data_IF_093693288655
#
_entry.id   IF_093693288655
#
_cell.length_a   1.000
_cell.length_b   1.000
_cell.length_c   1.000
_cell.angle_alpha   90.00
_cell.angle_beta   90.00
_cell.angle_gamma   90.00
#
_symmetry.space_group_name_H-M   'P 1'
#
loop_
_entity.id
_entity.type
_entity.pdbx_description
1 polymer ?
#
# COMPACT_ATOMS: atom_id res chain seq x y z
N UNK A 1 31.30 -10.72 -6.32
CA UNK A 1 29.67 -11.02 -6.99
C UNK A 1 29.41 -9.89 -7.21
N UNK A 2 29.36 -9.16 -8.19
CA UNK A 2 29.01 -7.55 -8.44
C UNK A 2 27.77 -7.53 -8.27
N UNK A 3 26.98 -6.96 -7.81
CA UNK A 3 25.91 -6.80 -6.91
C UNK A 3 24.67 -5.89 -8.07
N UNK A 4 26.02 -4.71 -9.22
CA UNK A 4 25.19 -4.02 -10.00
C UNK A 4 25.02 -4.74 -11.43
N UNK A 5 25.56 -6.01 -11.78
CA UNK A 5 25.21 -6.11 -12.87
C UNK A 5 23.74 -7.80 -13.30
N UNK A 6 23.37 -7.58 -12.19
CA UNK A 6 21.86 -8.01 -12.01
C UNK A 6 20.48 -6.99 -12.44
N UNK A 7 20.79 -5.53 -12.37
CA UNK A 7 20.25 -4.72 -11.98
C UNK A 7 19.50 -3.67 -12.85
N UNK A 8 20.20 -4.04 -14.10
CA UNK A 8 20.13 -3.27 -15.18
C UNK A 8 18.62 -3.19 -16.03
N UNK A 9 17.56 -3.87 -15.39
CA UNK A 9 16.45 -4.33 -15.98
C UNK A 9 15.16 -4.05 -15.00
N UNK A 10 15.05 -3.55 -13.69
CA UNK A 10 13.63 -3.39 -13.53
C UNK A 10 12.33 -2.74 -14.36
N UNK A 11 11.88 -3.22 -15.08
CA UNK A 11 10.94 -2.93 -16.19
C UNK A 11 9.83 -2.29 -15.20
N UNK A 12 8.84 -1.45 -14.84
CA UNK A 12 8.12 -1.08 -14.05
C UNK A 12 6.59 -1.71 -14.55
N UNK A 13 6.91 -2.49 -15.94
CA UNK A 13 5.75 -3.01 -16.60
C UNK A 13 5.76 -4.10 -15.95
N UNK A 14 6.49 -5.06 -15.26
CA UNK A 14 6.56 -5.87 -14.44
C UNK A 14 5.81 -5.86 -13.30
N UNK A 15 4.99 -4.87 -13.10
CA UNK A 15 3.98 -4.53 -11.66
C UNK A 15 2.86 -5.77 -11.98
N UNK A 16 3.23 -6.82 -11.99
CA UNK A 16 2.31 -8.14 -12.67
C UNK A 16 0.69 -7.96 -11.94
N UNK A 17 -0.27 -7.04 -12.60
CA UNK A 17 -1.24 -6.89 -12.64
C UNK A 17 -2.22 -8.58 -12.17
N UNK A 18 -1.75 -9.75 -12.58
CA UNK A 18 -2.22 -10.59 -12.83
C UNK A 18 -1.77 -11.23 -11.49
N UNK A 19 -1.68 -10.67 -10.57
CA UNK A 19 -1.39 -11.62 -9.18
C UNK A 19 -2.47 -12.30 -8.42
N UNK A 20 -2.29 -13.26 -8.27
CA UNK A 20 -3.52 -13.84 -6.95
C UNK A 20 -3.69 -12.81 -5.62
N UNK A 21 -4.49 -11.60 -5.74
CA UNK A 21 -4.38 -10.75 -4.39
C UNK A 21 -5.46 -11.60 -3.44
N UNK A 22 -4.46 -11.69 -2.46
CA UNK A 22 -5.06 -12.47 -0.62
C UNK A 22 -5.88 -11.57 -0.30
N UNK A 23 -5.86 -10.13 -0.44
CA UNK A 23 -6.84 -8.97 0.27
C UNK A 23 -8.69 -9.70 0.57
N UNK A 24 -8.79 -9.69 1.25
CA UNK A 24 -10.38 -9.90 1.23
C UNK A 24 -11.04 -8.60 0.64
N UNK A 25 -12.27 -9.21 0.04
CA UNK A 25 -13.16 -7.71 -0.52
C UNK A 25 -13.71 -7.01 0.86
N UNK A 26 -14.21 -5.74 0.91
CA UNK A 26 -14.53 -5.34 1.93
C UNK A 26 -16.01 -5.87 2.42
N UNK A 27 -16.40 -6.11 3.70
CA UNK A 27 -17.75 -6.67 4.06
C UNK A 27 -18.63 -5.62 3.96
N UNK A 28 -19.80 -6.08 3.70
CA UNK A 28 -21.20 -5.17 3.20
C UNK A 28 -21.67 -4.04 2.29
N UNK A 29 -22.48 -3.68 2.26
CA UNK A 29 -23.14 -2.74 0.98
C UNK A 29 -22.08 -1.25 1.38
N UNK A 30 -20.67 -0.82 0.64
CA UNK A 30 -20.21 0.32 0.83
C UNK A 30 -20.69 1.02 -0.21
N UNK A 31 -20.67 2.39 -0.21
CA UNK A 31 -20.94 3.52 -0.96
C UNK A 31 -19.36 3.23 -1.78
N UNK A 32 -18.57 2.67 -1.06
CA UNK A 32 -16.93 3.32 -1.68
C UNK A 32 -16.67 1.91 -2.79
N UNK A 33 -17.38 1.04 -2.69
CA UNK A 33 -17.28 -0.74 -3.31
C UNK A 33 -17.35 0.18 -4.97
N UNK A 34 -17.24 0.73 -5.69
CA UNK A 34 -17.36 1.37 -6.57
C UNK A 34 -16.46 1.73 -7.11
N UNK A 35 -15.41 1.86 -6.36
CA UNK A 35 -13.49 2.07 -6.30
C UNK A 35 -12.53 0.80 -6.91
N UNK A 36 -13.47 -0.19 -6.44
CA UNK A 36 -12.71 -1.41 -6.81
C UNK A 36 -12.80 -2.16 -8.28
N UNK A 37 -14.15 -1.86 -8.72
CA UNK A 37 -14.15 -2.19 -10.03
C UNK A 37 -14.31 -1.20 -11.32
N UNK A 38 -14.26 0.51 -10.82
CA UNK A 38 -14.55 1.22 -12.11
C UNK A 38 -13.16 1.67 -12.56
N UNK A 39 -11.84 1.35 -12.06
CA UNK A 39 -10.61 1.53 -12.37
C UNK A 39 -9.62 0.68 -12.26
N UNK A 40 -9.86 -0.74 -11.56
CA UNK A 40 -8.86 -1.91 -11.10
C UNK A 40 -8.24 -0.99 -10.03
N UNK A 41 -8.11 -0.63 -9.34
CA UNK A 41 -6.94 0.17 -8.38
C UNK A 41 -7.04 -1.09 -7.25
N UNK A 42 -7.80 -1.95 -7.60
CA UNK A 42 -8.04 -3.20 -6.13
C UNK A 42 -6.67 -3.83 -6.79
N UNK A 43 -5.90 -3.80 -5.36
CA UNK A 43 -4.58 -4.36 -4.98
C UNK A 43 -3.50 -3.91 -5.77
N UNK A 44 -3.80 -3.18 -6.40
CA UNK A 44 -2.73 -2.13 -7.22
C UNK A 44 -1.59 -1.60 -5.98
N UNK A 45 -0.25 -1.92 -6.20
CA UNK A 45 0.40 -1.18 -5.98
C UNK A 45 0.79 0.07 -6.02
N UNK A 46 0.96 1.42 -4.89
CA UNK A 46 0.82 2.84 -5.19
C UNK A 46 2.55 3.17 -4.84
N UNK A 47 3.33 3.10 -5.30
CA UNK A 47 4.84 3.42 -5.69
C UNK A 47 5.28 4.67 -5.68
N UNK A 48 4.63 5.39 -6.77
CA UNK A 48 4.93 6.26 -7.47
C UNK A 48 3.34 6.42 -8.52
N UNK A 49 3.47 8.08 -8.25
CA UNK A 49 2.75 9.15 -9.25
C UNK A 49 2.60 9.03 -10.49
N UNK A 50 3.77 8.64 -11.21
CA UNK A 50 3.99 8.04 -12.62
C UNK A 50 3.42 6.84 -13.04
N UNK A 51 3.04 6.27 -11.99
CA UNK A 51 2.42 4.69 -12.67
C UNK A 51 0.84 4.58 -12.29
N UNK A 52 0.22 6.01 -11.81
CA UNK A 52 -1.45 6.26 -11.82
C UNK A 52 -1.51 6.72 -13.36
N UNK A 53 -2.43 6.57 -14.00
CA UNK A 53 -3.13 7.01 -15.34
C UNK A 53 -4.11 7.84 -14.85
N UNK A 54 -4.73 8.89 -15.22
CA UNK A 54 -5.10 10.04 -15.64
C UNK A 54 -6.32 9.77 -14.26
N UNK A 55 -7.21 8.89 -15.27
CA UNK A 55 -8.23 8.56 -14.00
C UNK A 55 -8.46 7.64 -12.82
N UNK A 56 -7.11 7.38 -12.79
CA UNK A 56 -6.59 6.35 -11.55
C UNK A 56 -6.77 7.79 -10.38
N UNK A 57 -5.58 8.60 -10.90
CA UNK A 57 -5.22 9.80 -10.26
C UNK A 57 -6.61 10.52 -9.23
N UNK A 58 -7.55 11.16 -10.92
CA UNK A 58 -9.16 11.68 -10.53
C UNK A 58 -9.60 11.06 -9.14
N UNK A 59 -10.01 9.52 -9.39
CA UNK A 59 -10.82 8.63 -8.74
C UNK A 59 -10.26 9.00 -6.91
N UNK A 60 -8.78 8.55 -7.16
CA UNK A 60 -8.04 8.88 -5.95
C UNK A 60 -8.90 10.29 -5.24
N UNK A 61 -8.48 11.09 -5.77
CA UNK A 61 -8.51 12.82 -5.48
C UNK A 61 -10.09 12.96 -4.87
N UNK A 62 -11.20 11.96 -5.72
CA UNK A 62 -12.59 12.23 -5.53
C UNK A 62 -12.92 11.38 -4.34
N UNK A 63 -12.61 10.27 -4.63
CA UNK A 63 -12.47 9.23 -3.32
C UNK A 63 -12.36 10.04 -2.03
N UNK A 64 -10.97 10.83 -2.28
CA UNK A 64 -11.02 11.76 -0.58
C UNK A 64 -11.50 12.86 -0.19
N UNK A 65 -12.27 13.76 -1.35
CA UNK A 65 -13.38 14.39 -0.99
C UNK A 65 -14.41 14.24 -0.54
N UNK A 66 -14.32 13.03 -1.13
CA UNK A 66 -16.38 11.97 -0.34
C UNK A 66 -16.10 11.96 0.79
N UNK A 67 -14.79 11.04 1.22
CA UNK A 67 -14.49 10.89 2.80
C UNK A 67 -14.29 12.16 3.83
N UNK A 68 -13.68 13.18 3.08
CA UNK A 68 -13.79 14.02 3.93
C UNK A 68 -14.94 14.92 4.50
N UNK A 69 -15.78 15.19 3.16
CA UNK A 69 -17.38 15.34 3.14
C UNK A 69 -18.05 15.01 4.10
N UNK A 70 -17.81 13.59 4.04
CA UNK A 70 -19.00 12.50 4.80
C UNK A 70 -18.78 12.53 5.92
N UNK A 71 -17.28 12.36 6.68
CA UNK A 71 -16.76 12.67 7.92
C UNK A 71 -16.34 10.80 8.12
N UNK A 72 -16.46 9.99 7.84
CA UNK A 72 -16.36 8.61 7.72
C UNK A 72 -17.55 8.05 8.27
N UNK A 73 -18.48 7.84 7.63
CA UNK A 73 -19.63 7.32 7.75
C UNK A 73 -19.74 5.96 8.77
N UNK A 74 -20.46 5.43 9.09
CA UNK A 74 -21.05 4.25 9.36
C UNK A 74 -20.68 3.07 8.23
N UNK A 75 -21.32 3.47 6.91
CA UNK A 75 -21.25 2.74 6.01
C UNK A 75 -19.54 2.75 5.55
N UNK A 76 -19.17 3.82 5.53
CA UNK A 76 -17.17 4.09 5.18
C UNK A 76 -16.26 3.34 6.64
N UNK A 77 -17.16 3.16 7.15
CA UNK A 77 -16.09 2.21 8.34
C UNK A 77 -16.45 0.79 8.09
N UNK A 78 -17.34 0.69 7.86
CA UNK A 78 -17.00 -1.04 6.82
C UNK A 78 -16.00 -1.89 5.88
N UNK A 79 -15.64 -0.82 5.39
CA UNK A 79 -14.70 -0.75 4.04
C UNK A 79 -13.78 -1.30 4.53
N UNK A 80 -12.99 -0.99 5.82
CA UNK A 80 -11.41 -1.70 6.26
C UNK A 80 -12.20 -2.34 7.54
N UNK A 81 -12.79 -2.76 7.77
CA UNK A 81 -13.49 -3.63 8.94
C UNK A 81 -12.66 -5.10 8.65
N UNK A 82 -11.52 -5.54 9.85
CA UNK A 82 -10.60 -6.72 9.84
C UNK A 82 -9.92 -6.53 8.60
N UNK A 83 -9.60 -5.80 8.29
CA UNK A 83 -8.25 -5.48 7.79
C UNK A 83 -7.16 -5.05 8.39
N UNK A 84 -6.00 -5.21 7.85
CA UNK A 84 -4.56 -4.82 8.81
C UNK A 84 -3.58 -4.16 7.80
N UNK A 85 -3.07 -2.73 8.11
CA UNK A 85 -2.46 -2.32 7.24
C UNK A 85 -0.58 -2.62 7.90
N UNK A 86 0.91 -3.10 7.13
CA UNK A 86 1.67 -3.16 7.83
C UNK A 86 2.22 -1.58 7.43
N UNK A 87 3.35 -0.96 8.73
CA UNK A 87 3.76 0.25 8.27
C UNK A 87 5.13 0.55 8.66
N UNK A 88 5.94 0.23 7.44
CA UNK A 88 7.20 0.04 7.96
C UNK A 88 8.00 1.20 7.67
N UNK A 89 8.50 1.79 8.74
CA UNK A 89 9.60 2.78 8.61
C UNK A 89 11.21 2.65 8.97
N UNK A 90 11.48 2.87 7.79
CA UNK A 90 13.09 3.20 8.15
C UNK A 90 13.72 4.71 8.67
N UNK A 91 12.77 5.97 8.42
CA UNK A 91 12.88 7.20 8.85
C UNK A 91 11.47 7.52 9.71
N UNK A 92 11.61 7.94 11.33
CA UNK A 92 10.47 8.15 11.68
C UNK A 92 9.72 9.69 11.09
N UNK A 93 8.10 9.61 11.41
CA UNK A 93 7.69 10.51 10.49
C UNK A 93 6.30 10.74 11.30
N UNK A 94 6.28 11.70 12.14
CA UNK A 94 5.09 12.02 12.82
C UNK A 94 3.43 11.66 11.98
N UNK A 95 4.04 12.62 10.74
CA UNK A 95 2.64 13.38 9.88
C UNK A 95 2.54 11.96 9.20
N UNK A 96 3.54 11.42 8.46
CA UNK A 96 2.68 9.91 7.85
C UNK A 96 2.17 8.80 8.47
N UNK A 97 2.53 8.52 9.13
CA UNK A 97 2.34 7.62 10.87
C UNK A 97 0.90 7.83 11.46
N UNK A 98 0.70 9.51 11.58
CA UNK A 98 -0.64 9.87 12.55
C UNK A 98 -1.84 9.57 10.74
N UNK A 99 -1.61 10.16 9.92
CA UNK A 99 -2.40 10.08 8.93
C UNK A 99 -3.20 8.61 8.60
N UNK A 100 -1.92 7.59 8.18
CA UNK A 100 -2.45 6.29 7.92
C UNK A 100 -3.00 5.97 8.93
N UNK A 101 -2.65 6.05 10.18
CA UNK A 101 -3.53 5.22 11.34
C UNK A 101 -4.41 5.54 11.79
N UNK A 102 -4.97 6.90 11.53
CA UNK A 102 -5.93 7.62 11.56
C UNK A 102 -7.00 7.08 10.30
N UNK A 103 -6.66 7.22 9.29
CA UNK A 103 -7.49 6.83 8.33
C UNK A 103 -7.66 5.57 8.42
N UNK A 104 -6.61 4.55 8.53
CA UNK A 104 -7.18 2.65 8.42
C UNK A 104 -8.17 2.66 10.14
N UNK A 105 -8.19 3.21 10.77
CA UNK A 105 -9.07 3.34 12.03
C UNK A 105 -10.50 3.94 11.69
N UNK A 106 -10.65 5.04 10.81
CA UNK A 106 -11.65 5.40 9.97
C UNK A 106 -12.39 4.72 9.49
N UNK A 107 -11.64 3.83 8.18
CA UNK A 107 -12.31 2.86 7.90
C UNK A 107 -12.51 1.66 7.97
N UNK A 108 -12.16 1.69 9.95
CA UNK A 108 -12.76 0.17 10.63
C UNK A 108 -11.47 -1.16 10.57
N UNK A 109 -10.51 -0.52 10.10
CA UNK A 109 -9.20 -1.22 9.76
C UNK A 109 -8.49 -1.09 10.92
N UNK A 110 -6.88 -1.46 11.32
CA UNK A 110 -6.16 -1.43 12.12
C UNK A 110 -4.58 -1.16 11.48
N UNK A 111 -3.97 -0.50 11.60
CA UNK A 111 -2.53 -0.76 11.13
C UNK A 111 -1.16 -0.64 12.75
N UNK A 112 -0.35 -1.17 11.88
CA UNK A 112 0.49 -1.99 12.80
C UNK A 112 2.06 -0.98 12.37
N UNK A 113 2.28 -0.16 13.07
CA UNK A 113 3.92 0.63 13.13
C UNK A 113 4.70 -0.53 13.69
N UNK A 114 5.57 -0.58 12.30
CA UNK A 114 7.16 -1.26 12.62
C UNK A 114 8.42 -0.09 12.51
N UNK A 115 9.40 -0.07 13.43
CA UNK A 115 10.77 0.63 12.64
C UNK A 115 11.58 -0.57 12.81
N UNK A 116 12.60 0.28 12.00
CA UNK A 116 13.60 -0.86 11.51
C UNK A 116 13.85 -0.52 10.02
N UNK A 117 15.38 -0.54 9.66
CA UNK A 117 16.17 -0.95 8.63
C UNK A 117 15.33 -2.15 7.78
N UNK A 118 15.24 -2.00 6.45
CA UNK A 118 14.52 -3.01 5.64
C UNK A 118 15.98 -3.81 4.88
N UNK A 119 15.96 -4.88 5.23
CA UNK A 119 17.20 -5.65 4.05
C UNK A 119 18.42 -5.81 5.10
N UNK A 120 18.56 -5.07 6.07
CA UNK A 120 19.76 -5.63 6.66
C UNK A 120 19.39 -6.78 7.66
N UNK A 121 18.52 -7.19 8.59
CA UNK A 121 18.25 -8.37 9.07
C UNK A 121 18.03 -9.40 8.33
N UNK A 122 16.60 -9.05 7.60
CA UNK A 122 15.76 -9.95 6.57
C UNK A 122 15.95 -9.74 5.43
N UNK A 123 16.34 -10.44 4.14
CA UNK A 123 16.12 -9.80 2.89
C UNK A 123 14.65 -9.20 2.60
N UNK A 124 14.78 -8.11 1.51
CA UNK A 124 13.46 -7.90 1.60
C UNK A 124 12.21 -8.57 0.85
N UNK A 125 12.62 -10.12 0.07
CA UNK A 125 11.84 -10.69 -0.22
C UNK A 125 11.09 -11.45 0.67
N UNK A 126 11.85 -12.06 2.33
CA UNK A 126 11.45 -12.76 3.05
C UNK A 126 10.50 -11.70 3.55
N UNK A 127 10.58 -10.37 4.16
CA UNK A 127 10.05 -9.66 4.61
C UNK A 127 8.52 -9.50 4.00
N UNK A 128 8.45 -9.63 2.86
CA UNK A 128 7.13 -9.34 1.70
C UNK A 128 6.63 -11.00 1.62
N UNK A 129 7.24 -11.65 1.68
CA UNK A 129 6.40 -12.85 1.53
C UNK A 129 6.26 -13.19 3.38
N UNK A 130 6.93 -12.60 4.29
CA UNK A 130 5.89 -12.98 5.63
C UNK A 130 5.04 -12.27 5.74
N UNK A 131 4.97 -10.61 5.38
CA UNK A 131 3.53 -10.13 5.39
C UNK A 131 2.72 -10.48 4.71
N UNK A 132 2.61 -10.61 3.48
CA UNK A 132 1.74 -11.20 2.67
C UNK A 132 0.66 -12.20 3.40
N UNK A 133 1.19 -12.94 4.59
CA UNK A 133 0.31 -14.38 5.06
C UNK A 133 -0.52 -13.42 6.55
N UNK A 134 -0.26 -12.39 6.77
CA UNK A 134 -0.70 -11.92 8.12
C UNK A 134 -1.39 -10.42 7.86
N UNK A 135 -1.25 -9.48 6.67
CA UNK A 135 -1.94 -8.10 6.75
C UNK A 135 -1.97 -8.26 5.12
N UNK A 136 -2.99 -7.22 5.08
CA UNK A 136 -3.78 -7.12 4.13
C UNK A 136 -3.41 -6.14 2.83
N UNK A 137 -2.32 -5.22 3.43
CA UNK A 137 -1.89 -4.24 3.00
C UNK A 137 -0.20 -4.10 3.40
N UNK A 138 0.55 -3.08 2.66
CA UNK A 138 1.89 -2.61 3.37
C UNK A 138 2.17 -1.14 3.30
N UNK A 139 2.32 -0.31 3.98
CA UNK A 139 2.73 1.41 3.77
C UNK A 139 4.50 0.95 3.80
N UNK A 140 5.39 1.40 2.81
CA UNK A 140 6.39 1.29 3.33
C UNK A 140 7.12 3.01 3.41
N UNK A 141 7.79 3.64 4.23
CA UNK A 141 8.95 4.77 4.15
C UNK A 141 10.37 4.58 4.65
N UNK A 142 11.07 4.24 2.95
CA UNK A 142 12.38 3.93 3.29
C UNK A 142 12.89 5.14 3.17
N UNK A 143 14.66 4.70 2.90
CA UNK A 143 15.39 5.63 2.24
C UNK A 143 15.38 5.57 0.55
N UNK A 144 15.73 3.91 0.22
CA UNK A 144 15.72 4.06 -1.18
C UNK A 144 14.54 3.69 -1.73
N UNK A 145 14.74 4.17 -2.93
CA UNK A 145 13.13 3.75 -3.82
C UNK A 145 13.03 2.85 -4.14
N UNK A 146 14.12 1.82 -4.52
CA UNK A 146 14.08 0.23 -4.87
C UNK A 146 14.07 -0.61 -3.78
N UNK A 147 13.81 -0.10 -2.54
CA UNK A 147 13.19 -0.72 -1.56
C UNK A 147 11.61 -1.30 -1.39
N UNK A 148 11.06 0.20 -1.65
CA UNK A 148 9.44 -0.08 -1.90
C UNK A 148 9.37 -0.69 -2.91
N UNK A 149 10.30 -0.69 -4.60
CA UNK A 149 10.02 -1.22 -5.70
C UNK A 149 9.65 -2.89 -5.22
N UNK A 150 11.29 -3.52 -4.52
CA UNK A 150 11.60 -4.86 -3.98
C UNK A 150 10.36 -5.29 -3.13
N UNK A 151 9.70 -4.39 -2.64
CA UNK A 151 8.41 -4.82 -1.93
C UNK A 151 7.68 -5.51 -2.60
N UNK A 152 7.31 -4.27 -2.76
CA UNK A 152 6.35 -4.36 -4.42
C UNK A 152 6.15 -5.71 -4.81
N UNK A 153 7.37 -5.97 -5.36
CA UNK A 153 8.00 -7.09 -6.62
C UNK A 153 7.74 -8.60 -5.67
N UNK A 154 7.98 -8.46 -4.21
CA UNK A 154 7.71 -9.77 -3.80
C UNK A 154 6.67 -10.14 -2.83
N UNK A 155 5.57 -9.06 -2.73
CA UNK A 155 4.82 -9.01 -1.95
C UNK A 155 3.79 -9.24 -2.91
N UNK A 156 2.36 -10.16 -2.37
CA UNK A 156 0.84 -10.81 -3.01
C UNK A 156 -0.27 -9.87 -2.73
N UNK A 157 0.74 -8.68 -1.47
CA UNK A 157 -0.39 -7.64 -0.90
C UNK A 157 -0.29 -5.77 -1.54
N UNK A 158 -0.99 -5.11 -1.71
CA UNK A 158 -0.59 -3.72 -1.94
C UNK A 158 0.47 -2.94 -1.03
N UNK A 159 1.45 -2.50 -2.16
CA UNK A 159 2.20 -1.87 -1.20
C UNK A 159 2.25 -0.69 -1.50
N UNK A 160 2.35 0.55 -0.66
CA UNK A 160 1.97 2.57 -0.94
C UNK A 160 3.33 2.59 -0.10
N UNK A 161 3.64 3.21 -1.17
CA UNK A 161 5.02 4.82 -0.70
C UNK A 161 4.84 5.52 0.16
N UNK A 162 5.10 5.19 1.74
CA UNK A 162 4.93 6.72 2.31
C UNK A 162 5.89 7.62 2.41
N UNK A 163 6.91 7.53 1.90
CA UNK A 163 7.91 8.33 1.22
C UNK A 163 9.42 7.51 1.00
N UNK A 164 9.95 7.79 -0.29
CA UNK A 164 11.91 7.53 -0.55
C UNK A 164 12.18 8.40 -0.91
N UNK A 165 13.93 8.55 -0.96
CA UNK A 165 14.39 9.48 -1.16
C UNK A 165 14.23 9.24 -3.00
N UNK A 166 14.57 9.59 -4.09
CA UNK A 166 14.65 9.48 -5.59
C UNK A 166 15.60 8.70 -6.35
#
# INVERSE_FOLDING_TARGET
>A
MDLAAEITKFDANKLNTNRPQRMAKPEGPSALEYVLYEQSLRGKDIIGIEHLNAQELMLILDLAAKLKANKFDETQTLFGKGQTLAMLFEKPSLRTRVTFEAGMTQLGGHAIYLEGKLGEREAINDIGKNLERWVDAVMARTFAHETVISLAANANIPVINGLSDK
#
